data_IF_929648137684
#
_entry.id   IF_929648137684
#
_cell.length_a   1.000
_cell.length_b   1.000
_cell.length_c   1.000
_cell.angle_alpha   90.00
_cell.angle_beta   90.00
_cell.angle_gamma   90.00
#
_symmetry.space_group_name_H-M   'P 1'
#
loop_
_entity.id
_entity.type
_entity.pdbx_description
1 polymer ?
#
# COMPACT_ATOMS: atom_id res chain seq x y z
N UNK A 1 -11.95 -3.35 -11.49
CA UNK A 1 -11.77 -3.04 -13.03
C UNK A 1 -10.98 -3.41 -13.72
N UNK A 2 -10.30 -3.03 -13.47
CA UNK A 2 -9.06 -2.99 -14.52
C UNK A 2 -8.11 -3.68 -14.88
N UNK A 3 -8.03 -4.43 -13.74
CA UNK A 3 -7.22 -5.94 -14.14
C UNK A 3 -7.83 -6.80 -14.70
N UNK A 4 -9.64 -6.84 -14.63
CA UNK A 4 -10.03 -7.90 -15.39
C UNK A 4 -10.01 -7.24 -16.92
N UNK A 5 -9.70 -6.34 -17.24
CA UNK A 5 -10.10 -6.08 -18.64
C UNK A 5 -8.96 -5.52 -19.60
N UNK A 6 -7.75 -5.89 -18.22
CA UNK A 6 -5.98 -5.93 -18.52
C UNK A 6 -6.05 -7.52 -19.36
N UNK A 7 -6.34 -8.13 -18.72
CA UNK A 7 -6.35 -9.85 -18.26
C UNK A 7 -6.98 -10.32 -19.88
N UNK A 8 -8.55 -9.51 -19.93
CA UNK A 8 -9.23 -9.76 -21.45
C UNK A 8 -8.28 -9.32 -22.50
N UNK A 9 -7.04 -8.23 -22.75
CA UNK A 9 -6.86 -7.64 -23.49
C UNK A 9 -5.72 -9.02 -23.73
N UNK A 10 -4.91 -9.17 -22.58
CA UNK A 10 -3.81 -10.29 -23.00
C UNK A 10 -4.06 -11.11 -23.80
N UNK A 11 -5.54 -12.08 -22.84
CA UNK A 11 -6.27 -13.11 -23.65
C UNK A 11 -6.93 -12.81 -25.39
N UNK A 12 -7.05 -11.69 -25.59
CA UNK A 12 -7.21 -11.75 -26.80
C UNK A 12 -6.43 -11.62 -27.67
N UNK A 13 -5.08 -10.70 -27.07
CA UNK A 13 -3.55 -10.60 -28.45
C UNK A 13 -3.06 -12.27 -28.03
N UNK A 14 -3.17 -13.08 -26.95
CA UNK A 14 -2.36 -14.69 -26.90
C UNK A 14 -2.62 -15.86 -27.93
N UNK A 15 -4.13 -15.34 -27.41
CA UNK A 15 -5.30 -16.57 -27.87
C UNK A 15 -6.76 -16.27 -28.68
N UNK A 16 -6.41 -15.56 -29.66
CA UNK A 16 -7.68 -14.53 -30.36
C UNK A 16 -8.73 -15.26 -30.74
N UNK A 17 -7.98 -16.20 -30.88
CA UNK A 17 -9.12 -17.69 -32.18
C UNK A 17 -10.01 -19.12 -30.56
N UNK A 18 -9.04 -18.86 -29.38
CA UNK A 18 -9.25 -19.87 -28.53
C UNK A 18 -10.49 -20.16 -27.95
N UNK A 19 -11.45 -20.81 -28.48
CA UNK A 19 -12.45 -21.44 -27.92
C UNK A 19 -12.75 -21.71 -26.26
N UNK A 20 -13.60 -21.54 -25.31
CA UNK A 20 -13.68 -21.75 -24.26
C UNK A 20 -13.66 -23.59 -24.03
N UNK A 21 -14.19 -23.82 -24.99
CA UNK A 21 -14.81 -25.30 -25.33
C UNK A 21 -13.41 -26.05 -25.91
N UNK A 22 -12.09 -25.61 -25.97
CA UNK A 22 -11.72 -26.29 -26.83
C UNK A 22 -9.85 -25.86 -25.53
N UNK A 23 -10.04 -25.85 -24.42
CA UNK A 23 -9.13 -25.03 -23.51
C UNK A 23 -9.20 -26.11 -22.46
N UNK A 24 -7.45 -27.24 -23.09
CA UNK A 24 -7.53 -28.05 -22.29
C UNK A 24 -6.00 -27.72 -21.28
N UNK A 25 -5.46 -28.59 -20.55
CA UNK A 25 -4.15 -28.25 -19.76
C UNK A 25 -3.26 -27.66 -20.73
N UNK A 26 -3.15 -28.00 -21.99
CA UNK A 26 -1.96 -28.23 -22.59
C UNK A 26 -2.01 -26.38 -23.18
N UNK A 27 -3.01 -26.48 -23.88
CA UNK A 27 -3.47 -24.91 -24.64
C UNK A 27 -3.18 -23.72 -23.04
N UNK A 28 -3.74 -24.30 -22.37
CA UNK A 28 -3.73 -23.28 -21.26
C UNK A 28 -2.34 -22.54 -20.93
N UNK A 29 -1.57 -24.28 -20.27
CA UNK A 29 -0.23 -24.07 -19.87
C UNK A 29 0.61 -23.54 -21.17
N UNK A 30 0.49 -23.33 -22.72
CA UNK A 30 1.03 -22.73 -23.47
C UNK A 30 0.71 -21.33 -23.21
N UNK A 31 -0.48 -20.91 -22.92
CA UNK A 31 -0.92 -19.03 -23.13
C UNK A 31 -0.34 -18.94 -21.77
N UNK A 32 0.25 -19.60 -20.69
CA UNK A 32 0.73 -18.93 -19.41
C UNK A 32 2.27 -18.84 -19.43
N UNK A 33 2.61 -19.87 -20.52
CA UNK A 33 4.50 -19.70 -21.13
C UNK A 33 4.35 -18.48 -21.90
N UNK A 34 3.29 -17.75 -22.52
CA UNK A 34 3.99 -17.11 -23.82
C UNK A 34 3.32 -15.75 -22.97
N UNK A 35 2.53 -15.82 -22.24
CA UNK A 35 2.61 -14.42 -20.94
C UNK A 35 3.92 -14.07 -20.40
N UNK A 36 4.65 -15.68 -19.70
CA UNK A 36 5.40 -15.49 -18.83
C UNK A 36 6.66 -14.84 -19.48
N UNK A 37 6.56 -15.24 -20.70
CA UNK A 37 7.92 -14.50 -22.22
C UNK A 37 8.34 -12.84 -21.68
N UNK A 38 7.06 -12.67 -21.33
CA UNK A 38 6.79 -11.07 -21.68
C UNK A 38 7.35 -10.31 -20.17
N UNK A 39 6.90 -11.40 -18.75
CA UNK A 39 6.11 -10.98 -17.79
C UNK A 39 6.99 -11.49 -16.00
N UNK A 40 7.28 -10.62 -15.75
CA UNK A 40 7.83 -11.27 -14.11
C UNK A 40 6.83 -12.50 -13.78
N UNK A 41 7.52 -13.25 -12.65
CA UNK A 41 6.64 -14.19 -12.37
C UNK A 41 5.09 -14.05 -11.72
N UNK A 42 5.48 -13.23 -10.64
CA UNK A 42 4.52 -12.43 -9.59
C UNK A 42 3.35 -12.17 -10.79
N UNK A 43 3.51 -11.39 -11.52
CA UNK A 43 2.14 -10.97 -12.59
C UNK A 43 1.96 -11.99 -13.40
N UNK A 44 3.14 -13.01 -13.55
CA UNK A 44 2.16 -14.69 -14.47
C UNK A 44 1.59 -14.84 -13.16
N UNK A 45 1.77 -15.24 -12.14
CA UNK A 45 0.97 -15.62 -11.26
C UNK A 45 -0.71 -14.79 -10.73
N UNK A 46 -0.25 -13.15 -10.93
CA UNK A 46 -1.78 -12.50 -11.02
C UNK A 46 -2.67 -13.21 -11.91
N UNK A 47 -2.29 -12.94 -13.14
CA UNK A 47 -3.11 -13.63 -14.63
C UNK A 47 -3.64 -14.84 -14.31
N UNK A 48 -3.00 -15.99 -13.80
CA UNK A 48 -3.31 -17.30 -13.45
C UNK A 48 -4.48 -17.00 -12.56
N UNK A 49 -4.33 -16.57 -11.26
CA UNK A 49 -5.25 -16.52 -10.93
C UNK A 49 -6.67 -15.86 -11.35
N UNK A 50 -6.66 -14.69 -11.44
CA UNK A 50 -7.58 -13.78 -12.21
C UNK A 50 -8.62 -15.35 -13.60
N UNK A 51 -7.37 -15.05 -14.27
CA UNK A 51 -8.05 -16.32 -15.44
C UNK A 51 -8.70 -17.80 -14.82
N UNK A 52 -7.71 -18.20 -13.55
CA UNK A 52 -8.14 -19.65 -12.71
C UNK A 52 -9.98 -19.28 -12.59
N UNK A 53 -10.50 -17.92 -12.06
CA UNK A 53 -11.26 -17.72 -11.03
C UNK A 53 -12.43 -17.92 -12.63
N UNK A 54 -12.41 -16.95 -13.77
CA UNK A 54 -13.47 -17.66 -14.86
C UNK A 54 -13.53 -18.76 -15.27
N UNK A 55 -12.34 -19.70 -15.39
CA UNK A 55 -12.62 -20.89 -15.96
C UNK A 55 -12.75 -22.03 -14.90
N UNK A 56 -12.89 -21.62 -13.59
CA UNK A 56 -13.82 -22.07 -12.88
C UNK A 56 -14.97 -22.22 -12.56
N UNK A 57 -15.82 -21.20 -13.03
CA UNK A 57 -16.99 -20.58 -13.38
C UNK A 57 -17.21 -21.17 -14.54
N UNK A 58 -16.91 -21.57 -15.36
CA UNK A 58 -17.35 -22.47 -16.98
C UNK A 58 -17.43 -23.52 -16.69
N UNK A 59 -16.61 -24.48 -15.86
CA UNK A 59 -16.50 -25.44 -15.44
C UNK A 59 -17.47 -25.87 -14.44
N UNK A 60 -18.13 -25.06 -13.78
CA UNK A 60 -19.23 -25.37 -13.26
C UNK A 60 -20.54 -25.33 -13.75
N UNK A 61 -20.38 -24.36 -14.69
CA UNK A 61 -21.26 -24.40 -15.69
C UNK A 61 -21.17 -25.38 -16.91
N UNK A 62 -20.33 -26.17 -16.79
CA UNK A 62 -20.38 -27.89 -18.04
C UNK A 62 -19.93 -26.78 -19.33
N UNK A 63 -19.40 -25.84 -19.32
CA UNK A 63 -18.56 -25.41 -20.62
C UNK A 63 -17.58 -26.15 -20.90
N UNK A 64 -17.24 -26.61 -19.64
CA UNK A 64 -15.50 -27.16 -19.96
C UNK A 64 -15.75 -28.84 -18.95
N UNK A 65 -15.39 -29.47 -19.69
CA UNK A 65 -15.34 -30.65 -19.06
C UNK A 65 -14.66 -30.99 -17.57
N UNK A 66 -13.39 -30.63 -17.89
CA UNK A 66 -12.22 -30.62 -16.37
C UNK A 66 -11.62 -29.43 -16.53
N UNK A 67 -11.60 -29.08 -14.92
CA UNK A 67 -10.25 -27.84 -14.55
C UNK A 67 -8.93 -27.82 -15.57
N UNK A 68 -8.58 -27.12 -16.58
CA UNK A 68 -7.38 -27.38 -17.03
C UNK A 68 -6.05 -26.67 -16.69
N UNK A 69 -6.47 -25.71 -14.99
CA UNK A 69 -5.94 -24.62 -14.40
C UNK A 69 -5.18 -25.75 -13.21
N UNK A 70 -5.34 -27.11 -13.27
CA UNK A 70 -5.00 -27.85 -12.16
C UNK A 70 -3.66 -28.24 -12.48
N UNK A 71 -2.57 -28.04 -11.61
CA UNK A 71 -1.32 -28.18 -11.33
C UNK A 71 -0.39 -27.67 -12.56
N UNK A 72 -0.97 -26.46 -13.08
CA UNK A 72 -0.23 -25.14 -14.17
C UNK A 72 1.03 -24.72 -13.17
N UNK A 73 1.71 -25.05 -14.19
CA UNK A 73 3.38 -24.14 -13.73
C UNK A 73 3.92 -22.80 -13.71
N UNK A 74 3.33 -22.02 -13.29
CA UNK A 74 3.74 -20.76 -12.80
C UNK A 74 5.47 -20.26 -13.15
N UNK A 75 5.46 -19.86 -14.14
CA UNK A 75 7.15 -19.23 -14.73
C UNK A 75 6.70 -17.62 -15.27
N UNK A 76 8.24 -17.43 -15.36
CA UNK A 76 8.02 -15.56 -15.95
C UNK A 76 9.56 -15.28 -15.67
N UNK A 77 9.66 -13.87 -15.96
CA UNK A 77 11.21 -13.46 -15.83
C UNK A 77 11.88 -13.17 -14.44
N UNK A 78 13.30 -13.25 -14.45
CA UNK A 78 13.58 -13.13 -13.53
C UNK A 78 13.06 -11.63 -13.04
N UNK A 79 13.01 -10.95 -11.46
CA UNK A 79 12.97 -9.84 -11.67
C UNK A 79 14.43 -9.02 -11.84
N UNK A 80 14.39 -7.63 -12.18
CA UNK A 80 15.45 -7.31 -12.89
C UNK A 80 16.31 -6.80 -11.46
N UNK A 81 15.58 -6.27 -10.41
CA UNK A 81 16.27 -5.66 -9.22
C UNK A 81 15.53 -6.41 -7.93
N UNK A 82 16.24 -7.16 -7.21
CA UNK A 82 15.22 -6.76 -5.78
C UNK A 82 15.10 -5.42 -4.76
N UNK A 83 13.94 -4.89 -5.60
CA UNK A 83 13.34 -4.05 -4.65
C UNK A 83 13.40 -4.31 -3.30
N UNK A 84 14.19 -3.32 -2.34
CA UNK A 84 14.04 -3.19 -1.15
C UNK A 84 12.57 -2.00 -0.79
N UNK A 85 12.29 -2.84 0.21
CA UNK A 85 10.83 -2.98 0.14
C UNK A 85 10.59 -1.99 1.40
N UNK A 86 11.25 -1.75 2.51
CA UNK A 86 11.19 -1.17 4.08
C UNK A 86 12.64 -0.86 4.37
N UNK A 87 12.77 0.08 5.08
CA UNK A 87 13.85 1.00 5.50
C UNK A 87 14.10 -0.04 6.79
N UNK A 88 15.53 0.05 7.47
CA UNK A 88 15.95 -0.35 8.63
C UNK A 88 15.72 1.05 9.92
N UNK A 89 15.87 0.60 11.36
CA UNK A 89 15.79 1.99 12.29
C UNK A 89 16.43 3.00 12.19
N UNK A 90 17.75 2.63 11.34
CA UNK A 90 18.86 3.73 10.90
C UNK A 90 18.61 4.59 9.80
N UNK A 91 18.10 3.49 9.00
CA UNK A 91 17.82 4.32 7.52
C UNK A 91 16.79 5.59 7.21
N UNK A 92 15.55 4.48 8.21
CA UNK A 92 14.68 5.55 8.91
C UNK A 92 14.91 7.00 9.33
N UNK A 93 15.60 6.71 10.38
CA UNK A 93 15.93 8.43 11.17
C UNK A 93 16.38 9.03 10.31
N UNK A 94 17.70 8.69 9.29
CA UNK A 94 18.05 9.57 8.19
C UNK A 94 17.31 10.37 7.28
N UNK A 95 16.13 9.38 7.15
CA UNK A 95 15.13 10.10 6.19
C UNK A 95 14.73 11.24 7.06
N UNK A 96 13.91 10.85 7.96
CA UNK A 96 13.18 11.61 9.13
C UNK A 96 14.05 12.89 9.34
N UNK A 97 15.13 13.24 9.72
CA UNK A 97 16.11 14.06 9.77
C UNK A 97 16.42 14.79 8.01
N UNK A 98 15.60 14.86 7.04
CA UNK A 98 16.19 15.17 5.91
C UNK A 98 14.88 16.27 5.22
N UNK A 99 13.74 15.99 5.82
CA UNK A 99 12.16 16.48 5.75
C UNK A 99 12.34 17.55 6.12
N UNK A 100 11.48 18.45 5.20
CA UNK A 100 11.35 19.89 5.36
C UNK A 100 9.95 20.32 6.22
N UNK A 101 9.96 20.14 7.52
CA UNK A 101 8.66 20.48 8.37
C UNK A 101 8.58 21.54 8.44
N UNK A 102 8.05 22.80 7.27
CA UNK A 102 7.43 24.00 7.55
C UNK A 102 6.37 24.14 8.59
N UNK A 103 5.98 24.90 9.16
CA UNK A 103 5.00 25.95 9.54
C UNK A 103 3.71 25.43 9.14
N UNK A 104 3.54 25.25 7.75
CA UNK A 104 2.00 24.81 6.87
C UNK A 104 2.51 23.23 6.26
N UNK A 105 1.10 22.65 6.35
CA UNK A 105 0.98 21.32 6.19
C UNK A 105 1.72 21.29 4.47
N UNK A 106 2.57 20.26 4.25
CA UNK A 106 3.34 19.74 2.71
C UNK A 106 2.89 18.23 2.69
N UNK A 107 3.68 17.85 1.72
CA UNK A 107 4.34 16.30 1.69
C UNK A 107 4.56 15.37 2.90
N UNK A 108 5.75 16.87 2.94
CA UNK A 108 6.92 16.06 4.23
C UNK A 108 6.13 15.54 5.54
N UNK A 109 5.08 16.06 5.52
CA UNK A 109 4.11 15.89 6.73
C UNK A 109 3.52 15.17 6.36
N UNK A 110 3.16 14.59 5.38
CA UNK A 110 2.29 13.50 5.09
C UNK A 110 3.21 12.46 5.38
N UNK A 111 4.65 12.32 4.84
CA UNK A 111 5.48 11.50 4.61
C UNK A 111 5.79 10.63 6.38
N UNK A 112 6.19 11.94 6.90
CA UNK A 112 6.29 11.50 8.73
C UNK A 112 5.44 11.03 9.31
N UNK A 113 3.90 11.79 8.84
CA UNK A 113 2.65 10.91 9.01
C UNK A 113 2.75 9.16 9.09
N UNK A 114 2.74 8.70 8.03
CA UNK A 114 2.89 7.24 7.60
C UNK A 114 3.81 6.84 8.18
N UNK A 115 4.55 7.33 8.19
CA UNK A 115 6.05 6.91 8.66
C UNK A 115 6.05 6.27 10.43
N UNK A 116 5.18 7.17 10.62
CA UNK A 116 4.57 7.11 12.24
C UNK A 116 3.60 6.16 13.02
N UNK A 117 2.87 6.22 11.83
CA UNK A 117 1.43 5.32 11.92
C UNK A 117 1.39 4.29 11.37
N UNK A 118 2.14 3.83 10.35
CA UNK A 118 1.86 2.72 9.33
C UNK A 118 0.88 2.56 8.60
N UNK A 119 0.04 4.08 8.84
CA UNK A 119 -1.29 4.03 7.72
C UNK A 119 -0.85 3.75 6.00
N UNK A 120 -2.45 3.33 5.43
CA UNK A 120 -2.29 3.21 3.46
C UNK A 120 -2.42 4.89 3.55
N UNK A 121 -1.60 4.87 2.63
CA UNK A 121 -1.37 6.00 1.61
C UNK A 121 -3.27 6.88 1.18
N UNK A 122 -3.85 6.01 1.03
CA UNK A 122 -5.08 7.12 0.68
C UNK A 122 -5.74 6.66 2.16
N UNK A 123 -5.96 6.13 3.41
CA UNK A 123 -6.11 6.52 4.67
C UNK A 123 -4.98 8.17 5.04
N UNK A 124 -4.27 8.05 4.73
CA UNK A 124 -3.43 9.40 4.81
C UNK A 124 -4.12 10.39 4.13
N UNK A 125 -4.33 10.56 3.08
CA UNK A 125 -5.01 11.29 2.24
C UNK A 125 -6.31 11.55 2.79
N UNK A 126 -7.42 10.98 3.65
CA UNK A 126 -8.45 10.93 4.00
C UNK A 126 -8.36 12.07 5.92
N UNK A 127 -7.32 11.58 6.16
CA UNK A 127 -7.13 12.60 7.80
C UNK A 127 -7.92 14.04 7.60
N UNK A 128 -8.38 14.45 8.55
CA UNK A 128 -9.46 15.10 9.32
C UNK A 128 -8.66 16.06 10.32
N UNK A 129 -9.18 17.67 10.59
CA UNK A 129 -8.93 17.64 12.03
C UNK A 129 -9.35 16.82 13.24
N UNK A 130 -10.96 16.51 12.72
CA UNK A 130 -11.60 15.83 13.33
C UNK A 130 -11.47 14.36 13.73
N UNK A 131 -10.08 13.65 13.13
CA UNK A 131 -9.89 12.50 13.43
C UNK A 131 -8.91 12.28 14.49
N UNK A 132 -8.18 13.74 14.95
CA UNK A 132 -7.21 13.60 16.05
C UNK A 132 -7.95 13.73 17.20
N UNK A 133 -7.79 13.07 17.99
CA UNK A 133 -8.41 13.45 19.28
C UNK A 133 -6.84 13.46 20.38
N UNK A 134 -6.27 14.53 20.77
CA UNK A 134 -5.43 15.28 21.21
C UNK A 134 -5.33 14.81 22.89
N UNK A 135 -6.35 14.86 23.22
CA UNK A 135 -6.69 14.84 24.88
C UNK A 135 -5.97 13.05 24.97
N UNK A 136 -6.71 12.56 23.92
CA UNK A 136 -6.06 11.08 24.64
C UNK A 136 -4.96 10.26 23.53
N UNK A 137 -4.43 11.59 22.63
CA UNK A 137 -3.13 11.27 22.07
C UNK A 137 -2.94 10.41 20.77
N UNK A 138 -4.42 10.41 20.11
CA UNK A 138 -4.90 9.57 19.52
C UNK A 138 -5.10 9.97 17.92
N UNK A 139 -4.89 8.73 17.13
CA UNK A 139 -5.92 9.46 15.46
C UNK A 139 -6.84 8.19 15.63
N UNK A 140 -8.23 8.44 14.64
CA UNK A 140 -8.83 7.62 14.25
C UNK A 140 -9.18 7.67 13.00
N UNK A 141 -8.85 5.93 12.45
CA UNK A 141 -8.90 5.64 10.78
C UNK A 141 -9.99 5.14 10.51
N UNK A 142 -10.61 5.80 10.24
CA UNK A 142 -12.07 4.99 9.46
C UNK A 142 -12.58 5.18 7.86
N UNK A 143 -12.14 6.15 7.24
CA UNK A 143 -12.08 6.40 5.99
C UNK A 143 -10.71 6.93 5.49
N UNK A 144 -11.05 6.36 4.13
CA UNK A 144 -10.13 6.98 2.81
C UNK A 144 -10.33 7.32 1.80
N UNK A 145 -9.30 7.69 0.56
CA UNK A 145 -9.67 8.82 -0.33
C UNK A 145 -9.70 8.37 -1.41
N UNK A 146 -10.22 8.49 -2.57
CA UNK A 146 -10.36 8.27 -3.82
C UNK A 146 -8.91 8.82 -4.60
N UNK A 147 -8.10 8.76 -4.45
CA UNK A 147 -7.21 9.55 -5.32
C UNK A 147 -6.80 9.24 -6.46
N UNK A 148 -7.64 7.79 -6.70
CA UNK A 148 -7.35 7.25 -8.29
C UNK A 148 -8.79 7.55 -9.43
N UNK A 149 -9.91 7.84 -8.68
CA UNK A 149 -11.07 7.83 -8.95
C UNK A 149 -11.26 9.72 -9.32
N UNK A 150 -12.32 10.32 -8.99
CA UNK A 150 -12.89 11.64 -8.94
C UNK A 150 -12.68 12.24 -7.63
N UNK A 151 -12.09 11.52 -6.81
CA UNK A 151 -11.71 12.31 -5.30
C UNK A 151 -12.90 11.97 -4.83
N UNK A 152 -12.72 12.58 -3.22
CA UNK A 152 -14.19 12.15 -2.44
C UNK A 152 -13.21 11.01 -0.96
N UNK A 153 -14.05 10.64 0.18
CA UNK A 153 -14.64 10.25 0.86
C UNK A 153 -15.08 8.91 0.69
N UNK A 154 -14.40 7.99 0.82
CA UNK A 154 -14.29 6.50 0.75
C UNK A 154 -14.46 5.50 1.77
N UNK A 155 -15.16 4.29 1.85
CA UNK A 155 -15.07 3.48 3.13
C UNK A 155 -14.12 3.05 2.98
N UNK A 156 -13.21 2.59 4.55
CA UNK A 156 -12.13 1.62 4.33
C UNK A 156 -12.30 0.15 3.62
N UNK A 157 -10.71 -0.45 2.69
CA UNK A 157 -11.67 -1.57 2.56
C UNK A 157 -12.52 -2.79 2.49
N UNK A 158 -11.88 -2.82 4.19
CA UNK A 158 -12.62 -3.97 5.04
C UNK A 158 -12.85 -3.28 6.28
N UNK A 159 -14.17 -3.81 7.29
CA UNK A 159 -14.39 -3.28 8.53
C UNK A 159 -13.11 -3.45 9.55
N UNK A 160 -12.06 -4.30 9.72
CA UNK A 160 -10.89 -4.11 10.28
C UNK A 160 -9.79 -3.26 10.01
N UNK A 161 -10.07 -2.49 8.58
CA UNK A 161 -8.67 -1.41 8.78
C UNK A 161 -10.14 -0.28 9.35
N UNK A 162 -10.55 0.09 10.15
CA UNK A 162 -11.56 0.80 10.87
C UNK A 162 -11.10 0.15 12.45
N UNK A 163 -9.74 1.41 12.73
CA UNK A 163 -9.28 1.23 14.04
C UNK A 163 -8.77 2.65 14.56
N UNK A 164 -8.30 2.43 15.64
CA UNK A 164 -7.87 4.02 16.34
C UNK A 164 -6.49 3.47 16.95
N UNK A 165 -4.79 4.77 16.54
CA UNK A 165 -3.81 4.51 16.83
C UNK A 165 -3.56 5.46 17.62
N UNK A 166 -2.41 4.72 18.54
CA UNK A 166 -2.20 5.90 19.20
C UNK A 166 -0.54 6.24 18.87
N UNK A 167 -0.54 7.99 18.92
CA UNK A 167 0.27 8.34 18.24
C UNK A 167 1.65 9.33 19.47
N UNK A 168 2.28 9.74 18.67
CA UNK A 168 3.46 10.45 19.96
C UNK A 168 2.96 11.79 20.24
N UNK A 169 3.33 11.97 21.58
CA UNK A 169 3.26 13.65 22.07
C UNK A 169 3.70 14.40 20.92
N UNK A 170 4.67 14.10 20.29
CA UNK A 170 5.34 15.28 19.79
C UNK A 170 4.44 15.41 18.44
N UNK A 171 4.50 14.32 17.50
CA UNK A 171 3.51 14.36 16.78
C UNK A 171 2.00 15.49 16.73
N UNK A 172 1.51 15.05 18.19
CA UNK A 172 0.40 15.61 18.62
C UNK A 172 0.50 17.15 18.55
N UNK A 173 1.32 17.34 19.17
CA UNK A 173 1.29 19.34 19.73
C UNK A 173 1.75 19.41 18.45
N UNK A 174 2.83 18.89 17.33
CA UNK A 174 3.19 19.82 16.03
C UNK A 174 1.55 19.71 15.04
N UNK A 175 1.14 18.76 14.96
CA UNK A 175 -0.65 18.47 14.58
C UNK A 175 -1.77 19.45 14.81
N UNK A 176 -1.31 19.71 15.99
CA UNK A 176 -2.57 20.21 17.33
C UNK A 176 -2.65 21.61 16.29
N UNK A 177 -0.91 22.17 16.22
CA UNK A 177 -1.05 23.80 15.86
C UNK A 177 -1.27 23.95 14.31
N UNK A 178 -0.67 22.76 13.30
CA UNK A 178 -0.92 22.74 12.22
C UNK A 178 -2.25 22.71 11.56
N UNK A 179 -3.23 21.94 12.24
CA UNK A 179 -4.60 22.25 11.55
C UNK A 179 -5.61 22.73 12.56
N UNK A 180 -5.11 23.51 13.47
CA UNK A 180 -5.94 24.78 14.35
C UNK A 180 -6.99 25.50 13.52
N UNK A 181 -6.51 25.96 12.53
CA UNK A 181 -6.74 27.05 12.45
C UNK A 181 -7.48 26.34 10.57
N UNK A 182 -7.75 24.96 10.44
CA UNK A 182 -8.44 24.38 9.02
C UNK A 182 -10.14 23.76 9.25
N UNK A 183 -10.56 23.27 8.26
CA UNK A 183 -11.66 22.82 8.14
C UNK A 183 -11.68 21.57 8.74
N UNK A 184 -12.94 21.69 10.00
CA UNK A 184 -12.67 20.36 10.66
C UNK A 184 -13.23 18.93 9.42
N UNK A 185 -13.72 18.99 8.61
CA UNK A 185 -14.47 17.51 8.25
C UNK A 185 -13.71 18.03 6.59
N UNK A 186 -12.42 18.58 6.43
CA UNK A 186 -12.07 18.46 5.18
C UNK A 186 -10.64 17.81 5.62
N UNK A 187 -10.23 17.23 4.32
CA UNK A 187 -8.78 16.20 3.99
C UNK A 187 -7.90 17.22 4.44
N UNK A 188 -6.81 17.48 5.06
CA UNK A 188 -5.73 18.39 5.59
C UNK A 188 -4.78 18.31 4.80
N UNK A 189 -4.24 17.00 4.03
CA UNK A 189 -3.43 17.28 2.64
C UNK A 189 -4.01 17.48 1.62
N UNK A 190 -5.23 17.30 0.82
CA UNK A 190 -5.71 17.68 -0.45
C UNK A 190 -6.14 19.11 -0.59
N UNK A 191 -5.30 19.64 -1.57
CA UNK A 191 -5.87 20.74 -2.08
C UNK A 191 -6.24 20.78 -3.96
N UNK A 192 -6.46 19.66 -4.34
CA UNK A 192 -6.82 19.89 -5.12
C UNK A 192 -6.70 18.13 -5.70
N UNK A 193 -5.99 17.62 -7.13
CA UNK A 193 -5.83 16.46 -7.73
C UNK A 193 -4.85 15.84 -7.30
N UNK A 194 -4.60 15.00 -6.24
CA UNK A 194 -3.34 14.25 -5.74
C UNK A 194 -2.88 13.01 -6.98
N UNK A 195 -1.86 12.39 -6.97
CA UNK A 195 -0.84 11.56 -7.59
C UNK A 195 -0.34 11.13 -6.41
N UNK A 196 -0.24 9.67 -6.67
CA UNK A 196 0.94 8.81 -5.80
C UNK A 196 2.21 8.75 -6.29
N UNK A 197 2.60 9.95 -7.53
CA UNK A 197 3.44 9.10 -8.04
C UNK A 197 4.35 10.22 -7.62
N UNK A 198 3.28 11.66 -7.71
CA UNK A 198 3.96 12.84 -6.59
C UNK A 198 4.77 13.07 -5.41
N UNK A 199 4.00 12.03 -4.07
CA UNK A 199 4.60 11.94 -3.00
C UNK A 199 6.03 11.10 -3.02
N UNK A 200 5.50 9.54 -4.26
CA UNK A 200 6.76 8.63 -4.06
C UNK A 200 7.71 9.43 -4.97
N UNK A 201 7.73 10.89 -5.79
CA UNK A 201 8.45 11.58 -6.12
C UNK A 201 9.52 12.12 -5.13
N UNK A 202 9.01 13.24 -4.30
CA UNK A 202 8.92 13.53 -3.03
C UNK A 202 10.00 12.52 -2.28
N UNK A 203 9.43 11.58 -1.78
CA UNK A 203 9.87 10.61 -0.83
C UNK A 203 11.37 10.15 -1.65
N UNK A 204 11.05 9.78 -2.80
CA UNK A 204 12.54 9.71 -3.80
C UNK A 204 14.29 10.49 -3.50
N UNK A 205 13.25 11.70 -3.62
CA UNK A 205 14.62 12.62 -3.53
C UNK A 205 14.82 12.71 -2.18
N UNK A 206 14.14 12.99 -1.40
CA UNK A 206 14.87 12.50 0.33
C UNK A 206 15.62 10.95 0.48
N UNK A 207 14.95 10.09 0.35
CA UNK A 207 16.01 8.91 0.33
C UNK A 207 17.32 9.16 -0.60
N UNK A 208 17.57 9.43 -1.20
CA UNK A 208 18.67 10.43 -1.63
C UNK A 208 19.55 10.96 -1.46
N UNK A 209 19.13 12.25 -0.73
CA UNK A 209 19.77 13.18 0.14
C UNK A 209 20.21 12.60 1.13
N UNK A 210 19.39 11.88 1.82
CA UNK A 210 19.82 11.08 2.55
C UNK A 210 20.95 9.57 2.59
N UNK A 211 20.65 9.74 1.53
CA UNK A 211 22.07 8.26 1.14
C UNK A 211 21.37 6.91 1.43
N UNK A 212 20.14 6.57 1.48
CA UNK A 212 19.58 5.63 1.83
C UNK A 212 18.38 5.22 0.93
N UNK A 213 18.18 3.36 0.81
CA UNK A 213 17.64 2.72 -0.54
C UNK A 213 16.28 3.88 -0.80
N UNK A 214 15.74 3.51 -1.88
CA UNK A 214 14.38 3.91 -2.19
C UNK A 214 13.83 3.31 -1.79
N UNK A 215 12.41 3.78 -1.31
CA UNK A 215 11.24 3.14 -1.37
C UNK A 215 10.34 4.18 -1.75
N UNK A 216 8.91 3.11 -1.96
CA UNK A 216 7.73 4.41 -1.91
C UNK A 216 7.05 4.42 -0.44
N UNK A 217 6.19 5.27 -0.89
CA UNK A 217 5.30 5.50 0.34
C UNK A 217 4.54 4.19 1.11
N UNK A 218 4.54 2.98 0.57
CA UNK A 218 3.81 2.00 0.91
C UNK A 218 4.71 0.92 1.37
N UNK A 219 6.33 1.39 1.15
CA UNK A 219 7.36 1.01 1.93
C UNK A 219 7.42 1.39 3.40
N UNK A 220 7.15 2.92 3.09
CA UNK A 220 7.22 3.27 4.80
C UNK A 220 6.16 2.79 5.89
N UNK A 221 5.10 2.25 5.46
CA UNK A 221 4.14 1.28 6.34
C UNK A 221 4.77 -0.04 6.29
N UNK A 222 5.61 -0.77 5.73
CA UNK A 222 6.04 -2.16 6.10
C UNK A 222 7.56 -1.58 6.88
N UNK A 223 8.33 -0.47 6.73
CA UNK A 223 9.10 -0.14 7.60
C UNK A 223 8.28 0.21 9.16
N UNK A 224 7.29 1.05 9.23
CA UNK A 224 6.72 0.82 10.72
C UNK A 224 6.29 -0.86 10.78
N UNK A 225 5.35 -1.25 10.00
CA UNK A 225 5.67 -2.87 10.90
C UNK A 225 6.85 -3.75 10.85
N UNK A 226 7.57 -3.82 10.47
CA UNK A 226 9.19 -4.10 10.35
C UNK A 226 9.55 -4.00 11.76
N UNK A 227 9.77 -2.32 12.07
CA UNK A 227 10.25 -1.90 13.53
C UNK A 227 9.49 -2.59 14.36
N UNK A 228 7.81 -2.13 14.23
CA UNK A 228 6.64 -2.42 15.41
C UNK A 228 7.34 -4.21 15.42
N UNK A 229 7.19 -4.91 14.75
CA UNK A 229 7.47 -6.67 15.29
C UNK A 229 8.96 -6.72 15.56
N UNK A 230 10.14 -6.17 15.20
CA UNK A 230 11.46 -5.63 15.62
C UNK A 230 11.51 -5.86 17.48
N UNK A 231 10.46 -4.60 17.47
CA UNK A 231 10.30 -4.16 18.91
C UNK A 231 9.79 -5.06 20.05
N UNK A 232 9.48 -6.20 19.03
CA UNK A 232 8.19 -7.32 20.36
C UNK A 232 7.00 -7.31 20.16
N UNK A 233 6.59 -6.46 19.26
CA UNK A 233 4.66 -5.98 19.14
C UNK A 233 4.62 -7.45 18.73
N UNK A 234 3.36 -7.99 19.30
CA UNK A 234 2.44 -9.23 17.97
C UNK A 234 2.21 -8.70 17.35
N UNK A 235 1.74 -9.58 16.23
CA UNK A 235 1.01 -9.68 14.70
C UNK A 235 -0.50 -8.68 15.59
N UNK A 236 -0.87 -9.16 16.43
CA UNK A 236 -2.11 -8.61 16.89
C UNK A 236 -2.23 -7.13 17.11
N UNK A 237 -1.47 -7.17 18.30
CA UNK A 237 -1.19 -5.69 18.69
C UNK A 237 -1.01 -4.57 17.46
N UNK A 238 -0.03 -4.91 16.40
CA UNK A 238 0.13 -4.08 15.07
C UNK A 238 -1.59 -4.33 13.94
N UNK A 239 -2.16 -5.14 13.92
CA UNK A 239 -3.42 -5.12 13.43
C UNK A 239 -4.41 -4.14 14.24
N UNK A 240 -4.57 -4.07 15.16
CA UNK A 240 -5.64 -3.31 16.14
C UNK A 240 -4.87 -1.89 16.56
N UNK A 241 -3.65 -1.11 16.39
CA UNK A 241 -3.20 -0.71 16.46
C UNK A 241 -2.55 0.21 18.16
N UNK A 242 -3.04 -0.89 19.32
CA UNK A 242 -1.94 -0.72 20.25
C UNK A 242 -1.12 -0.51 20.14
N UNK A 243 -0.49 0.52 19.56
CA UNK A 243 0.63 1.34 20.52
C UNK A 243 1.72 0.60 21.11
N UNK A 244 2.10 -0.48 20.76
CA UNK A 244 3.47 -0.71 21.81
C UNK A 244 4.36 -0.03 22.14
N UNK A 245 3.98 0.07 23.75
CA UNK A 245 4.74 1.04 24.37
C UNK A 245 6.38 1.20 24.62
N UNK A 246 6.99 0.39 23.89
CA UNK A 246 8.31 -0.36 23.64
C UNK A 246 9.00 0.38 22.68
N UNK A 247 7.24 0.69 20.96
CA UNK A 247 8.41 1.32 19.84
C UNK A 247 8.23 2.91 20.34
N UNK A 248 7.93 3.23 21.25
CA UNK A 248 7.83 4.80 22.14
C UNK A 248 9.47 5.01 22.46
N UNK A 249 9.55 3.93 23.32
CA UNK A 249 10.49 3.64 24.10
C UNK A 249 11.97 3.47 23.35
N UNK A 250 12.06 3.17 22.36
CA UNK A 250 13.25 2.75 21.06
C UNK A 250 13.81 4.53 20.54
N UNK A 251 12.24 4.91 20.52
CA UNK A 251 12.14 5.93 19.24
C UNK A 251 12.82 7.49 20.35
N UNK A 252 13.09 7.56 21.78
CA UNK A 252 12.91 8.16 22.98
C UNK A 252 14.63 8.36 22.56
N UNK A 253 15.63 7.23 22.57
CA UNK A 253 17.12 7.49 22.55
C UNK A 253 17.62 7.42 21.06
N UNK A 254 16.61 7.88 20.06
CA UNK A 254 17.18 8.13 18.62
C UNK A 254 17.17 9.80 18.53
N UNK A 255 15.76 10.67 19.06
CA UNK A 255 16.06 11.82 18.96
C UNK A 255 16.47 12.97 20.05
N UNK A 256 17.61 12.49 20.24
CA UNK A 256 18.56 13.93 21.25
C UNK A 256 19.81 14.51 20.03
#
# INVERSE_FOLDING_TARGET
MDKYLLTQSWIKQLAPDLKVCELSRITYQKLLNDYAKLHERQTTMDFHHQLKGAILDAVDEGLIERDPTRKAIIKGKKPRHKKIKYLNQFELHKLLSVLELNQELNWDWLILLVAKTGMRFSEALAITPNDFDFSKQSLSINKTWDYKGNGGFMPTKNQSSVRRIQIDWQLIIQFSTLVKDLPQDEPIFISGKVYNSTVNDILTRHCKKAGIPIISIHGLRHTHASLLLFAGCSERGYRFGYGCSLYFAAYKETCY
#
